data_IF_095230248655
#
_entry.id   IF_095230248655
#
_cell.length_a   1.000
_cell.length_b   1.000
_cell.length_c   1.000
_cell.angle_alpha   90.00
_cell.angle_beta   90.00
_cell.angle_gamma   90.00
#
_symmetry.space_group_name_H-M   'P 1'
#
loop_
_entity.id
_entity.type
_entity.pdbx_description
1 polymer ?
#
# COMPACT_ATOMS: atom_id res chain seq x y z
N UNK A 1 25.49 -97.11 1.30
CA UNK A 1 24.47 -95.82 0.31
C UNK A 1 23.47 -94.75 1.98
N UNK A 2 23.81 -93.91 1.51
CA UNK A 2 22.87 -92.79 0.83
C UNK A 2 22.30 -92.05 2.32
N UNK A 3 23.43 -91.45 2.74
CA UNK A 3 22.50 -89.96 4.33
C UNK A 3 21.32 -89.70 3.71
N UNK A 4 20.31 -90.01 4.72
CA UNK A 4 18.74 -89.30 4.52
C UNK A 4 18.61 -87.73 4.47
N UNK A 5 18.75 -87.40 3.08
CA UNK A 5 18.45 -85.80 3.02
C UNK A 5 17.44 -85.43 3.67
N UNK A 6 17.77 -84.48 4.63
CA UNK A 6 16.33 -83.79 5.51
C UNK A 6 15.92 -82.29 4.22
N UNK A 7 14.78 -82.95 3.81
CA UNK A 7 14.37 -81.65 2.85
C UNK A 7 13.66 -80.83 3.80
N UNK A 8 14.17 -79.54 4.21
CA UNK A 8 13.74 -78.19 4.68
C UNK A 8 12.60 -77.31 3.89
N UNK A 9 11.46 -77.04 4.11
CA UNK A 9 10.30 -76.40 3.89
C UNK A 9 10.82 -75.16 3.58
N UNK A 10 11.00 -75.07 2.32
CA UNK A 10 11.33 -73.72 1.62
C UNK A 10 10.36 -72.62 2.19
N UNK A 11 9.33 -72.94 2.37
CA UNK A 11 8.35 -72.02 2.90
C UNK A 11 7.93 -71.42 4.50
N UNK A 12 9.33 -71.85 4.75
CA UNK A 12 9.53 -71.15 6.44
C UNK A 12 11.14 -71.08 6.73
N UNK A 13 11.77 -71.11 5.62
CA UNK A 13 13.13 -70.89 5.77
C UNK A 13 13.70 -69.61 5.63
N UNK A 14 14.19 -69.11 7.10
CA UNK A 14 14.41 -67.86 7.32
C UNK A 14 15.55 -66.92 5.75
N UNK A 15 16.15 -67.98 5.63
CA UNK A 15 17.34 -67.50 4.32
C UNK A 15 16.81 -67.50 2.96
N UNK A 16 15.57 -67.53 2.63
CA UNK A 16 14.83 -67.36 1.19
C UNK A 16 13.85 -66.15 1.76
N UNK A 17 14.37 -65.01 1.51
CA UNK A 17 13.42 -63.68 0.89
C UNK A 17 12.55 -64.05 0.17
N UNK A 18 11.02 -63.90 0.43
CA UNK A 18 9.95 -64.34 -0.09
C UNK A 18 9.28 -62.52 -0.56
N UNK A 19 9.76 -61.87 -2.00
CA UNK A 19 9.39 -60.84 -2.18
C UNK A 19 9.92 -60.21 -3.31
N UNK A 20 10.30 -59.57 -3.77
CA UNK A 20 10.71 -58.28 -4.60
C UNK A 20 12.20 -57.80 -4.03
N UNK A 21 13.22 -58.49 -4.45
CA UNK A 21 14.23 -58.42 -3.72
C UNK A 21 15.46 -56.94 -3.80
N UNK A 22 14.53 -55.82 -5.56
CA UNK A 22 14.67 -54.55 -6.04
C UNK A 22 14.82 -53.41 -5.00
N UNK A 23 13.70 -53.80 -4.28
CA UNK A 23 13.11 -52.65 -3.26
C UNK A 23 13.59 -52.38 -2.49
N UNK A 24 15.07 -53.09 -1.22
CA UNK A 24 14.85 -52.51 -0.09
C UNK A 24 16.10 -53.19 0.23
N UNK A 25 16.92 -52.07 -0.06
CA UNK A 25 18.26 -52.09 0.69
C UNK A 25 18.37 -50.24 1.07
N UNK A 26 17.57 -49.71 1.35
CA UNK A 26 18.40 -48.11 1.89
C UNK A 26 19.17 -48.89 2.75
N UNK A 27 20.31 -48.48 2.54
CA UNK A 27 21.67 -48.67 4.16
C UNK A 27 21.16 -47.32 4.60
N UNK A 28 20.63 -47.20 5.61
CA UNK A 28 20.30 -46.13 6.55
C UNK A 28 22.08 -45.59 6.40
N UNK A 29 22.40 -44.04 6.08
CA UNK A 29 23.57 -43.38 6.01
C UNK A 29 24.34 -42.70 7.55
N UNK A 30 23.49 -43.42 8.32
CA UNK A 30 23.87 -42.98 9.58
C UNK A 30 23.01 -44.01 10.88
N UNK A 31 24.46 -44.81 11.73
CA UNK A 31 23.83 -45.58 12.66
C UNK A 31 22.67 -45.14 13.78
N UNK A 32 22.38 -43.64 13.79
CA UNK A 32 21.43 -42.84 14.76
C UNK A 32 20.29 -43.04 14.39
N UNK A 33 19.20 -44.11 15.21
CA UNK A 33 18.18 -43.74 14.69
C UNK A 33 17.31 -42.85 14.99
N UNK A 34 16.33 -42.59 14.12
CA UNK A 34 15.72 -40.93 14.04
C UNK A 34 14.53 -40.85 15.09
N UNK A 35 14.64 -39.86 15.66
CA UNK A 35 13.63 -39.58 17.07
C UNK A 35 12.32 -40.00 16.95
N UNK A 36 11.56 -40.59 15.44
CA UNK A 36 10.61 -40.75 14.76
C UNK A 36 10.20 -42.57 15.28
N UNK A 37 11.67 -43.32 14.78
CA UNK A 37 11.79 -44.50 14.58
C UNK A 37 11.81 -44.81 16.23
N UNK A 38 12.33 -44.24 17.00
CA UNK A 38 12.62 -44.86 18.67
C UNK A 38 11.11 -44.02 18.96
N UNK A 39 10.35 -43.28 18.90
CA UNK A 39 8.82 -42.92 19.54
C UNK A 39 8.05 -44.66 18.99
N UNK A 40 8.33 -44.84 17.86
CA UNK A 40 7.28 -45.89 16.91
C UNK A 40 7.64 -47.58 17.97
N UNK A 41 9.25 -47.97 18.05
CA UNK A 41 9.22 -48.58 19.01
C UNK A 41 8.83 -48.61 19.93
N UNK A 42 9.11 -47.43 20.80
CA UNK A 42 8.58 -47.56 22.25
C UNK A 42 6.92 -47.49 22.29
N UNK A 43 6.54 -47.05 21.65
CA UNK A 43 4.76 -47.31 20.91
C UNK A 43 4.60 -48.95 20.61
N UNK A 44 5.12 -49.48 20.12
CA UNK A 44 4.94 -50.99 19.75
C UNK A 44 5.45 -52.05 21.22
N UNK A 45 6.05 -51.74 21.50
CA UNK A 45 6.29 -52.05 23.01
C UNK A 45 5.45 -51.83 24.10
N UNK A 46 4.29 -50.62 23.95
CA UNK A 46 3.74 -50.64 24.91
C UNK A 46 2.47 -51.13 24.49
N UNK A 47 2.04 -51.16 23.58
CA UNK A 47 0.73 -52.29 22.62
C UNK A 47 1.04 -53.79 22.95
N UNK A 48 2.26 -54.22 22.82
CA UNK A 48 2.54 -55.66 22.92
C UNK A 48 2.05 -56.11 24.65
N UNK A 49 3.36 -54.75 25.56
CA UNK A 49 2.41 -55.45 27.26
C UNK A 49 0.82 -54.82 27.65
N UNK A 50 0.89 -54.05 26.95
CA UNK A 50 -0.95 -54.19 27.18
C UNK A 50 -1.59 -55.36 26.43
N UNK A 51 -1.19 -56.03 25.71
CA UNK A 51 -1.76 -57.06 24.98
C UNK A 51 -1.43 -58.47 25.57
N UNK A 52 -0.44 -58.12 26.19
CA UNK A 52 -0.04 -59.61 27.64
C UNK A 52 -1.03 -59.88 28.44
N UNK A 53 -0.84 -58.27 29.33
CA UNK A 53 -1.65 -58.16 30.33
C UNK A 53 -3.15 -58.55 30.02
N UNK A 54 -4.17 -58.40 29.17
CA UNK A 54 -5.47 -58.42 28.10
C UNK A 54 -5.64 -59.77 28.58
N UNK A 55 -4.33 -60.59 27.90
CA UNK A 55 -4.71 -62.03 27.61
C UNK A 55 -4.29 -63.02 28.84
N UNK A 56 -4.25 -62.03 30.21
CA UNK A 56 -3.30 -62.29 31.14
C UNK A 56 -4.71 -62.20 32.36
N UNK A 57 -5.45 -61.08 32.10
CA UNK A 57 -6.74 -61.14 32.56
C UNK A 57 -8.01 -61.85 32.08
N UNK A 58 -7.82 -62.32 30.88
CA UNK A 58 -9.36 -62.57 29.97
C UNK A 58 -8.95 -64.20 30.05
N UNK A 59 -7.82 -64.80 31.01
CA UNK A 59 -7.73 -66.40 31.47
C UNK A 59 -8.74 -66.29 32.47
N UNK A 60 -9.94 -67.12 32.69
CA UNK A 60 -10.78 -67.52 33.85
C UNK A 60 -10.02 -68.64 34.05
N UNK A 61 -9.00 -68.28 35.62
CA UNK A 61 -8.17 -68.96 35.98
C UNK A 61 -9.45 -70.06 37.10
N UNK A 62 -9.07 -71.04 37.32
CA UNK A 62 -9.69 -72.20 38.21
C UNK A 62 -9.10 -71.66 39.52
N UNK A 63 -9.38 -71.75 40.74
CA UNK A 63 -9.12 -70.92 42.26
C UNK A 63 -7.59 -71.98 42.42
N UNK A 64 -6.76 -70.81 42.84
CA UNK A 64 -5.92 -71.71 43.77
C UNK A 64 -6.03 -73.12 44.55
N UNK A 65 -5.31 -73.97 44.77
CA UNK A 65 -5.50 -74.93 45.39
C UNK A 65 -4.96 -74.75 47.18
N UNK A 66 -6.17 -74.86 47.85
CA UNK A 66 -5.52 -74.43 49.19
C UNK A 66 -4.54 -75.35 50.02
N UNK A 67 -3.34 -74.19 50.80
CA UNK A 67 -2.48 -75.02 51.30
C UNK A 67 -2.49 -76.35 51.96
N UNK A 68 -1.49 -77.50 51.53
CA UNK A 68 -1.87 -78.89 51.43
C UNK A 68 -2.62 -79.99 50.98
N UNK A 69 -3.02 -79.49 50.19
CA UNK A 69 -4.01 -80.22 48.85
C UNK A 69 -3.83 -80.00 47.37
N UNK A 70 -3.50 -80.80 46.77
CA UNK A 70 -3.62 -80.76 45.34
C UNK A 70 -4.56 -81.18 44.53
N UNK A 71 -4.99 -80.34 43.26
CA UNK A 71 -6.36 -80.64 42.32
C UNK A 71 -5.96 -81.82 41.47
N UNK A 72 -6.65 -82.67 41.33
CA UNK A 72 -6.86 -83.72 41.04
C UNK A 72 -7.82 -83.69 39.61
N UNK A 73 -7.62 -84.45 38.85
CA UNK A 73 -9.29 -84.32 37.48
C UNK A 73 -9.71 -85.79 37.74
N UNK A 74 -10.94 -85.13 38.29
CA UNK A 74 -12.13 -86.57 38.41
C UNK A 74 -12.73 -86.59 36.93
N UNK A 75 -12.70 -87.69 36.54
CA UNK A 75 -13.63 -87.92 35.41
C UNK A 75 -15.44 -87.70 35.82
N UNK A 76 -15.54 -86.68 35.11
CA UNK A 76 -16.73 -86.01 35.25
C UNK A 76 -17.74 -86.65 34.22
N UNK A 77 -17.22 -87.20 33.43
CA UNK A 77 -18.10 -87.72 32.09
C UNK A 77 -19.14 -88.67 32.22
N UNK A 78 -20.29 -88.45 31.83
CA UNK A 78 -21.75 -89.42 31.92
C UNK A 78 -21.47 -90.96 32.24
N UNK A 79 -21.26 -91.65 32.93
CA UNK A 79 -20.67 -93.22 32.94
C UNK A 79 -22.37 -93.59 33.23
N UNK A 80 -23.61 -94.14 32.91
CA UNK A 80 -24.64 -94.87 33.04
C UNK A 80 -24.31 -96.66 32.81
N UNK A 81 -24.41 -97.22 34.17
CA UNK A 81 -24.99 -98.32 33.92
C UNK A 81 -26.59 -98.59 33.95
N UNK A 82 -26.98 -99.32 33.47
CA UNK A 82 -28.63 -99.33 33.22
C UNK A 82 -28.96 -100.78 34.01
N UNK A 83 -29.49 -101.10 34.91
CA UNK A 83 -29.79 -101.23 36.12
C UNK A 83 -31.40 -102.54 35.69
N UNK A 84 -31.13 -103.24 35.10
CA UNK A 84 -32.50 -104.14 33.97
C UNK A 84 -32.96 -105.52 35.33
N UNK A 85 -33.00 -105.07 36.36
CA UNK A 85 -33.86 -105.78 37.16
C UNK A 85 -35.29 -105.03 37.78
N UNK A 86 -36.65 -105.97 37.44
CA UNK A 86 -38.09 -105.09 37.73
C UNK A 86 -38.62 -105.72 38.86
N UNK A 87 -38.53 -104.86 39.83
CA UNK A 87 -39.85 -105.46 40.90
C UNK A 87 -40.34 -105.55 41.17
N UNK A 88 -41.12 -106.54 41.48
CA UNK A 88 -42.37 -107.51 41.42
C UNK A 88 -43.29 -106.21 42.46
N UNK A 89 -44.08 -105.77 42.15
CA UNK A 89 -45.48 -104.58 42.71
C UNK A 89 -46.17 -105.87 43.31
N UNK A 90 -46.85 -105.76 44.44
CA UNK A 90 -47.71 -106.77 45.06
C UNK A 90 -49.02 -105.63 45.90
N UNK A 91 -50.02 -105.73 44.80
CA UNK A 91 -51.70 -104.70 45.05
C UNK A 91 -52.04 -105.47 46.35
N UNK A 92 -51.95 -104.93 47.41
CA UNK A 92 -53.21 -105.29 48.49
C UNK A 92 -54.51 -103.90 48.70
N UNK A 93 -54.77 -104.76 48.39
CA UNK A 93 -56.65 -104.23 48.53
C UNK A 93 -57.15 -104.37 50.06
N UNK A 94 -57.15 -102.78 50.67
CA UNK A 94 -57.97 -102.79 52.00
C UNK A 94 -59.39 -101.88 52.13
N UNK A 95 -60.43 -102.63 52.11
CA UNK A 95 -61.71 -102.59 52.50
C UNK A 95 -62.08 -100.83 53.31
N UNK A 96 -62.72 -100.34 52.33
CA UNK A 96 -62.72 -98.59 52.60
C UNK A 96 -64.29 -98.93 53.76
N UNK A 97 -64.60 -98.06 54.56
CA UNK A 97 -65.28 -97.92 55.20
C UNK A 97 -65.91 -96.66 54.88
N UNK A 98 -67.55 -95.87 54.81
CA UNK A 98 -68.03 -94.99 53.72
C UNK A 98 -67.50 -93.63 54.77
N UNK A 99 -66.93 -92.76 54.19
CA UNK A 99 -66.90 -91.47 54.26
C UNK A 99 -67.63 -90.82 54.62
N UNK A 100 -67.43 -90.14 56.53
CA UNK A 100 -68.43 -88.88 56.57
C UNK A 100 -67.78 -87.88 56.43
N UNK A 101 -67.83 -86.01 55.86
CA UNK A 101 -66.97 -85.51 55.76
C UNK A 101 -67.14 -84.94 57.19
N UNK A 102 -65.27 -84.82 57.06
CA UNK A 102 -64.82 -84.44 58.69
C UNK A 102 -64.33 -82.84 58.21
N UNK A 103 -65.02 -81.71 59.25
CA UNK A 103 -64.62 -80.88 59.16
C UNK A 103 -63.60 -80.35 58.61
N UNK A 104 -62.76 -79.88 57.83
CA UNK A 104 -61.41 -79.33 57.35
C UNK A 104 -60.80 -78.55 58.77
N UNK A 105 -59.21 -79.91 59.65
CA UNK A 105 -58.90 -79.74 60.49
C UNK A 105 -58.52 -78.23 60.49
N UNK A 106 -58.69 -77.55 61.48
CA UNK A 106 -57.93 -76.28 61.33
C UNK A 106 -56.06 -75.85 61.16
N UNK A 107 -55.36 -75.27 60.23
CA UNK A 107 -54.18 -75.31 60.11
C UNK A 107 -53.59 -75.39 60.99
N UNK A 108 -52.34 -76.47 61.53
CA UNK A 108 -51.36 -76.13 62.62
C UNK A 108 -50.27 -75.14 62.45
N UNK A 109 -50.36 -74.07 62.38
CA UNK A 109 -49.35 -72.96 63.09
C UNK A 109 -48.55 -73.00 64.26
N UNK A 110 -47.36 -73.77 63.96
CA UNK A 110 -46.00 -73.69 64.76
C UNK A 110 -46.17 -72.63 65.47
N UNK A 111 -45.55 -72.40 67.13
CA UNK A 111 -45.28 -71.24 67.63
C UNK A 111 -43.75 -70.89 66.90
N UNK A 112 -43.50 -70.13 66.61
CA UNK A 112 -42.37 -69.23 66.74
C UNK A 112 -41.14 -69.69 67.90
N UNK A 113 -40.49 -70.38 67.38
CA UNK A 113 -39.40 -70.92 68.50
C UNK A 113 -38.18 -70.40 67.82
N UNK A 114 -37.53 -69.20 68.45
CA UNK A 114 -36.14 -68.59 68.37
C UNK A 114 -36.58 -67.28 68.56
N UNK A 115 -35.36 -66.65 69.50
CA UNK A 115 -35.22 -65.15 69.74
C UNK A 115 -35.26 -64.53 68.65
N UNK A 116 -36.36 -62.86 68.90
CA UNK A 116 -36.49 -61.80 67.80
C UNK A 116 -35.27 -60.98 68.22
N UNK A 117 -34.02 -60.94 67.51
CA UNK A 117 -33.25 -59.94 67.50
C UNK A 117 -33.04 -59.06 66.50
N UNK A 118 -33.25 -57.71 66.90
CA UNK A 118 -33.03 -56.64 65.96
C UNK A 118 -31.87 -55.71 66.30
N UNK A 119 -31.26 -55.55 65.09
CA UNK A 119 -29.93 -54.86 65.16
C UNK A 119 -30.35 -53.31 64.13
N UNK A 120 -29.98 -52.43 64.59
CA UNK A 120 -30.23 -51.11 63.77
C UNK A 120 -29.01 -50.54 63.77
N UNK A 121 -28.03 -50.05 63.00
CA UNK A 121 -27.67 -49.37 63.03
C UNK A 121 -28.01 -47.79 62.63
N UNK A 122 -27.32 -47.01 64.22
CA UNK A 122 -28.01 -45.41 64.30
C UNK A 122 -27.43 -44.33 63.33
N UNK A 123 -28.11 -42.98 62.95
CA UNK A 123 -27.22 -42.20 62.41
C UNK A 123 -25.97 -41.94 62.76
N UNK A 124 -24.73 -41.89 62.32
CA UNK A 124 -23.28 -41.44 62.54
C UNK A 124 -22.93 -42.18 63.40
N UNK A 125 -23.22 -43.42 63.21
CA UNK A 125 -22.37 -45.00 63.74
C UNK A 125 -21.46 -45.53 62.69
N UNK A 126 -21.82 -45.26 61.59
CA UNK A 126 -20.80 -45.73 60.57
C UNK A 126 -19.74 -44.73 59.99
N UNK A 127 -19.91 -43.27 60.36
CA UNK A 127 -19.52 -41.64 59.89
C UNK A 127 -18.00 -42.07 59.71
N UNK A 128 -16.93 -41.95 58.87
CA UNK A 128 -15.95 -41.57 59.14
C UNK A 128 -15.05 -40.67 58.25
N UNK A 129 -14.96 -39.39 59.22
CA UNK A 129 -14.67 -38.42 59.03
C UNK A 129 -13.61 -38.02 58.04
N UNK A 130 -12.49 -39.15 57.98
CA UNK A 130 -11.41 -38.97 56.88
C UNK A 130 -11.65 -39.76 55.75
N UNK A 131 -12.55 -40.33 55.32
CA UNK A 131 -12.92 -40.71 54.06
C UNK A 131 -13.87 -39.87 53.13
N UNK A 132 -14.92 -39.22 54.78
CA UNK A 132 -15.77 -37.80 53.68
C UNK A 132 -15.39 -36.92 53.55
N UNK A 133 -14.63 -36.46 54.17
CA UNK A 133 -14.26 -35.69 53.80
C UNK A 133 -12.98 -34.80 52.44
N UNK A 134 -12.55 -36.26 52.21
CA UNK A 134 -12.14 -36.07 51.01
C UNK A 134 -12.34 -35.69 49.45
N UNK A 135 -13.89 -35.70 49.44
CA UNK A 135 -14.00 -35.46 48.32
C UNK A 135 -14.34 -33.50 48.02
N UNK A 136 -14.72 -32.84 49.38
CA UNK A 136 -14.84 -31.66 49.70
C UNK A 136 -13.57 -30.74 49.50
N UNK A 137 -12.69 -31.90 50.42
CA UNK A 137 -11.18 -31.03 50.17
C UNK A 137 -10.44 -31.24 48.85
N UNK A 138 -10.34 -32.29 48.22
CA UNK A 138 -10.17 -32.27 46.76
C UNK A 138 -10.81 -31.19 46.00
N UNK A 139 -12.47 -30.70 45.75
CA UNK A 139 -12.92 -29.80 45.37
C UNK A 139 -12.60 -28.26 45.72
N UNK A 140 -12.28 -28.10 47.08
CA UNK A 140 -12.17 -26.78 47.52
C UNK A 140 -11.10 -26.55 47.10
N UNK A 141 -9.71 -26.90 47.32
CA UNK A 141 -8.51 -26.95 46.75
C UNK A 141 -8.12 -27.04 45.00
N UNK A 142 -8.98 -27.76 44.32
CA UNK A 142 -8.56 -28.07 43.17
C UNK A 142 -9.37 -26.95 42.25
N UNK A 143 -10.20 -26.21 42.84
CA UNK A 143 -10.98 -24.92 42.37
C UNK A 143 -10.54 -23.35 43.06
N UNK A 144 -9.54 -23.45 44.62
CA UNK A 144 -8.67 -22.87 44.77
C UNK A 144 -8.10 -22.40 43.85
N UNK A 145 -6.78 -23.55 43.65
CA UNK A 145 -5.43 -23.70 42.60
C UNK A 145 -5.98 -22.83 41.28
N UNK A 146 -7.24 -23.71 40.50
CA UNK A 146 -7.59 -23.30 39.24
C UNK A 146 -8.47 -21.82 38.90
N UNK A 147 -9.07 -21.17 40.05
CA UNK A 147 -9.05 -20.16 40.45
C UNK A 147 -7.92 -19.44 40.60
N UNK A 148 -7.18 -18.97 41.29
CA UNK A 148 -5.71 -18.50 41.20
C UNK A 148 -4.74 -18.16 39.78
N UNK A 149 -4.66 -19.97 40.02
CA UNK A 149 -4.22 -19.78 38.35
C UNK A 149 -4.79 -19.23 37.49
N UNK A 150 -5.79 -18.96 36.82
CA UNK A 150 -6.79 -18.04 36.08
C UNK A 150 -6.44 -16.52 36.28
N UNK A 151 -6.93 -16.34 37.47
CA UNK A 151 -6.46 -14.90 37.98
C UNK A 151 -5.25 -14.55 37.32
N UNK A 152 -3.97 -15.31 37.95
CA UNK A 152 -2.56 -15.34 37.84
C UNK A 152 -2.36 -14.76 36.25
N UNK A 153 -2.93 -15.65 35.66
CA UNK A 153 -2.91 -15.80 34.10
C UNK A 153 -3.24 -14.68 33.38
N UNK A 154 -4.50 -14.00 33.30
CA UNK A 154 -5.15 -12.97 33.82
C UNK A 154 -4.56 -11.49 33.69
N UNK A 155 -4.31 -11.49 35.08
CA UNK A 155 -3.44 -10.37 34.86
C UNK A 155 -1.87 -10.02 34.41
N UNK A 156 -1.11 -11.11 34.09
CA UNK A 156 0.15 -11.04 33.31
C UNK A 156 -0.42 -10.72 32.27
N UNK A 157 -1.18 -11.22 31.16
CA UNK A 157 -1.84 -10.86 30.03
C UNK A 157 -1.98 -9.29 30.45
N UNK A 158 -3.25 -8.83 30.84
CA UNK A 158 -3.41 -7.49 31.09
C UNK A 158 -2.16 -6.47 31.31
N UNK A 159 -1.08 -7.00 31.94
CA UNK A 159 -0.08 -6.12 32.14
C UNK A 159 1.14 -6.36 31.05
N UNK A 160 1.07 -7.07 30.34
CA UNK A 160 1.51 -7.15 28.45
C UNK A 160 1.04 -6.25 27.69
N UNK A 161 -0.47 -6.36 27.67
CA UNK A 161 -1.61 -5.54 26.90
C UNK A 161 -1.09 -3.77 27.10
N UNK A 162 -0.96 -3.26 28.60
CA UNK A 162 -0.26 -2.26 28.86
C UNK A 162 1.06 -1.67 28.70
N UNK A 163 1.66 -2.74 28.68
CA UNK A 163 3.18 -2.60 28.17
C UNK A 163 3.14 -2.34 26.73
N UNK A 164 2.61 -3.22 25.78
CA UNK A 164 2.46 -3.17 24.82
C UNK A 164 2.16 -2.00 24.45
N UNK A 165 0.95 -1.09 24.73
CA UNK A 165 0.22 -0.26 24.48
C UNK A 165 0.93 1.06 24.88
N UNK A 166 1.62 1.24 25.65
CA UNK A 166 2.38 2.31 26.41
C UNK A 166 3.44 2.40 25.32
N UNK A 167 4.21 1.39 25.05
CA UNK A 167 5.40 1.63 24.10
C UNK A 167 4.65 1.93 22.44
N UNK A 168 4.26 1.60 22.09
CA UNK A 168 3.22 1.84 21.12
C UNK A 168 2.84 3.55 21.00
N UNK A 169 2.52 4.00 22.24
CA UNK A 169 2.03 5.47 22.35
C UNK A 169 3.00 5.99 22.24
N UNK A 170 4.43 5.71 23.00
CA UNK A 170 5.58 6.42 23.06
C UNK A 170 6.40 6.12 21.37
N UNK A 171 5.91 5.49 20.41
CA UNK A 171 6.67 5.39 19.43
C UNK A 171 5.72 6.43 18.58
N UNK A 172 4.45 6.62 18.37
CA UNK A 172 3.73 6.94 17.61
C UNK A 172 4.18 8.54 17.94
N UNK A 173 4.21 8.84 19.75
CA UNK A 173 4.78 10.63 20.21
C UNK A 173 5.75 11.16 19.73
N UNK A 174 6.64 9.93 19.13
CA UNK A 174 8.00 10.40 18.71
C UNK A 174 8.08 10.09 17.30
N UNK A 175 7.18 9.74 16.67
CA UNK A 175 6.79 10.06 15.22
C UNK A 175 6.00 10.96 14.67
N UNK A 176 5.10 11.68 15.74
CA UNK A 176 4.13 12.61 15.72
C UNK A 176 5.34 13.87 15.93
N UNK A 177 6.35 13.88 16.84
CA UNK A 177 6.96 15.17 16.78
C UNK A 177 8.14 14.99 15.72
N UNK A 178 8.44 14.25 15.51
CA UNK A 178 9.23 13.61 14.13
C UNK A 178 8.91 14.52 12.77
N UNK A 179 7.38 14.22 12.53
CA UNK A 179 6.63 14.89 11.28
C UNK A 179 6.60 16.13 11.35
N UNK A 180 5.81 16.67 12.63
CA UNK A 180 5.77 18.14 13.06
C UNK A 180 7.02 18.55 12.57
N UNK A 181 8.26 18.47 13.40
CA UNK A 181 9.46 18.75 12.95
C UNK A 181 9.51 19.03 11.56
N UNK A 182 9.20 18.21 10.79
CA UNK A 182 10.17 17.93 9.25
C UNK A 182 9.16 18.82 8.57
N UNK A 183 7.38 19.07 9.06
CA UNK A 183 6.43 19.88 8.33
C UNK A 183 6.80 21.09 8.81
N UNK A 184 7.43 21.48 9.89
CA UNK A 184 7.85 23.15 9.91
C UNK A 184 8.86 23.24 9.21
N UNK A 185 10.36 22.40 8.61
CA UNK A 185 10.80 22.42 7.99
C UNK A 185 10.25 22.94 6.41
N UNK A 186 9.46 22.39 5.92
CA UNK A 186 9.21 22.43 4.61
C UNK A 186 8.13 23.31 4.67
N UNK A 187 7.52 23.86 5.66
CA UNK A 187 6.88 24.99 5.49
C UNK A 187 7.67 26.65 5.42
N UNK A 188 8.93 26.48 6.24
CA UNK A 188 9.83 27.66 6.14
C UNK A 188 10.61 27.59 4.51
N UNK A 189 11.07 26.37 4.28
CA UNK A 189 11.43 26.37 2.73
C UNK A 189 10.91 26.56 1.56
N UNK A 190 9.58 26.08 1.85
CA UNK A 190 8.17 26.73 0.51
C UNK A 190 8.40 27.99 0.93
N UNK A 191 7.84 28.49 1.98
CA UNK A 191 8.08 29.97 1.71
C UNK A 191 9.17 30.75 0.97
N UNK A 192 10.69 30.51 1.40
CA UNK A 192 11.93 30.86 1.38
C UNK A 192 11.25 30.89 -0.36
N UNK A 193 11.39 29.44 -0.54
CA UNK A 193 11.15 29.30 -2.24
C UNK A 193 10.04 29.91 -2.84
N UNK A 194 8.70 30.71 -2.50
CA UNK A 194 7.84 31.47 -3.07
C UNK A 194 8.43 32.83 -3.19
N UNK A 195 9.14 33.02 -2.23
CA UNK A 195 9.98 34.86 -1.79
C UNK A 195 11.42 34.65 -3.13
N UNK A 196 11.83 33.87 -3.03
CA UNK A 196 13.10 33.85 -4.52
C UNK A 196 12.01 34.13 -5.67
N UNK A 197 11.15 32.88 -5.99
CA UNK A 197 10.52 33.03 -7.28
C UNK A 197 9.71 34.20 -7.85
N UNK A 198 9.10 34.76 -6.25
CA UNK A 198 8.36 36.01 -6.70
C UNK A 198 9.58 36.95 -7.16
N UNK A 199 10.89 37.24 -6.36
CA UNK A 199 11.65 38.16 -6.38
C UNK A 199 12.66 38.27 -8.29
N UNK A 200 12.56 36.41 -8.51
CA UNK A 200 13.09 36.13 -9.92
C UNK A 200 12.15 36.28 -11.20
N UNK A 201 10.61 36.41 -10.66
CA UNK A 201 9.85 36.87 -11.83
C UNK A 201 10.22 38.67 -12.46
N UNK A 202 10.16 39.30 -10.64
CA UNK A 202 10.21 40.47 -10.65
C UNK A 202 11.58 41.31 -11.47
N UNK A 203 12.48 40.53 -11.34
CA UNK A 203 13.84 40.71 -11.66
C UNK A 203 13.71 40.51 -13.42
N UNK A 204 12.95 38.99 -13.74
CA UNK A 204 13.07 39.03 -15.27
C UNK A 204 12.08 40.40 -15.83
N UNK A 205 11.28 40.39 -15.50
CA UNK A 205 10.21 41.63 -15.62
C UNK A 205 10.52 42.83 -15.85
N UNK A 206 11.70 43.26 -14.87
CA UNK A 206 12.39 44.61 -15.06
C UNK A 206 13.54 44.07 -16.36
N UNK A 207 14.13 43.26 -16.54
CA UNK A 207 14.94 43.02 -17.23
C UNK A 207 14.37 42.92 -19.25
N UNK A 208 13.27 42.56 -19.37
CA UNK A 208 12.49 42.62 -20.53
C UNK A 208 12.05 44.49 -20.87
N UNK A 209 11.52 44.84 -19.89
CA UNK A 209 11.37 46.11 -19.76
C UNK A 209 12.52 47.13 -20.04
N UNK A 210 13.63 46.88 -19.64
CA UNK A 210 14.97 47.65 -19.68
C UNK A 210 15.25 47.26 -21.19
N UNK A 211 14.95 45.89 -21.60
CA UNK A 211 16.07 45.55 -23.19
C UNK A 211 14.80 46.41 -24.40
N UNK A 212 13.85 46.15 -24.09
CA UNK A 212 12.39 46.82 -25.03
C UNK A 212 12.82 48.52 -24.74
N UNK A 213 13.35 48.97 -24.11
CA UNK A 213 13.53 50.05 -23.74
C UNK A 213 15.20 50.56 -24.21
N UNK A 214 15.96 49.60 -24.57
CA UNK A 214 17.23 49.81 -24.66
C UNK A 214 17.32 49.70 -26.39
N UNK A 215 16.14 48.52 -26.78
CA UNK A 215 16.00 48.57 -28.08
C UNK A 215 15.17 49.14 -28.99
N UNK A 216 14.16 49.71 -28.05
CA UNK A 216 13.44 51.02 -28.70
C UNK A 216 14.11 52.40 -28.95
N UNK A 217 15.43 52.71 -28.15
CA UNK A 217 16.18 53.93 -27.99
C UNK A 217 17.19 53.89 -29.20
N UNK A 218 18.04 52.14 -29.43
CA UNK A 218 18.74 52.39 -30.69
C UNK A 218 18.17 52.10 -31.37
N UNK A 219 16.59 51.67 -32.13
CA UNK A 219 15.89 51.75 -33.03
C UNK A 219 15.51 52.94 -33.31
N UNK A 220 14.77 54.04 -32.42
CA UNK A 220 14.96 55.35 -32.98
C UNK A 220 16.08 56.27 -32.73
N UNK A 221 17.68 55.98 -33.26
CA UNK A 221 18.54 56.73 -32.66
C UNK A 221 19.27 55.62 -34.48
N UNK A 222 18.69 55.03 -35.04
CA UNK A 222 19.43 54.56 -36.43
C UNK A 222 18.17 54.77 -37.03
N UNK A 223 16.99 54.98 -36.78
CA UNK A 223 15.81 55.62 -37.91
C UNK A 223 16.28 57.24 -38.15
N UNK A 224 16.51 57.78 -36.96
CA UNK A 224 16.74 59.13 -37.09
C UNK A 224 18.33 59.51 -37.80
N UNK A 225 18.80 58.78 -37.76
CA UNK A 225 20.00 58.87 -38.22
C UNK A 225 19.97 59.06 -39.70
N UNK A 226 19.22 58.04 -40.16
CA UNK A 226 18.94 57.49 -41.72
C UNK A 226 17.96 59.06 -42.18
N UNK A 227 16.72 59.64 -41.15
CA UNK A 227 15.70 60.00 -41.64
C UNK A 227 16.14 61.53 -41.92
N UNK A 228 16.84 62.04 -40.68
CA UNK A 228 17.36 63.65 -40.44
C UNK A 228 18.50 63.92 -42.03
N UNK A 229 19.25 63.27 -42.21
CA UNK A 229 20.02 63.79 -44.08
C UNK A 229 18.73 63.44 -44.74
N UNK A 230 18.12 62.24 -44.82
CA UNK A 230 16.96 62.35 -46.35
C UNK A 230 16.27 63.08 -45.93
N UNK A 231 15.87 63.83 -44.75
CA UNK A 231 14.66 65.23 -45.08
C UNK A 231 15.30 66.68 -45.39
N UNK A 232 16.53 66.67 -44.54
CA UNK A 232 17.37 67.83 -45.17
C UNK A 232 17.67 68.02 -46.46
N UNK A 233 17.98 66.84 -47.16
CA UNK A 233 18.64 66.46 -48.40
C UNK A 233 16.95 67.03 -49.71
N UNK A 234 16.38 66.49 -48.99
CA UNK A 234 14.97 66.45 -50.19
C UNK A 234 14.12 68.24 -49.77
N UNK A 235 14.62 68.87 -48.64
CA UNK A 235 14.01 70.18 -48.13
C UNK A 235 15.09 70.93 -49.00
N UNK A 236 16.31 70.35 -48.99
CA UNK A 236 16.94 71.35 -49.37
C UNK A 236 17.28 71.20 -51.41
N UNK A 237 17.46 70.19 -52.11
CA UNK A 237 16.54 69.66 -53.38
C UNK A 237 15.48 70.49 -54.08
N UNK A 238 14.28 70.72 -52.76
CA UNK A 238 12.68 71.29 -53.39
C UNK A 238 12.76 73.10 -52.70
N UNK A 239 14.67 73.28 -52.77
CA UNK A 239 14.55 74.47 -52.57
C UNK A 239 14.46 75.17 -51.53
N UNK A 240 14.23 74.78 -50.54
CA UNK A 240 13.65 75.31 -48.87
C UNK A 240 14.37 75.90 -48.56
N UNK A 241 15.48 75.44 -48.34
CA UNK A 241 16.98 75.78 -48.13
C UNK A 241 17.59 77.04 -49.16
N UNK A 242 17.53 77.97 -48.75
CA UNK A 242 18.06 79.13 -50.00
C UNK A 242 19.43 80.26 -49.32
N UNK A 243 20.32 80.59 -49.99
CA UNK A 243 21.04 81.60 -49.43
C UNK A 243 19.84 82.63 -49.46
N UNK A 244 19.94 83.57 -48.38
CA UNK A 244 19.00 84.73 -47.89
C UNK A 244 20.08 85.30 -49.04
N UNK A 245 21.09 85.92 -48.55
CA UNK A 245 21.72 86.71 -50.33
C UNK A 245 21.86 86.72 -51.58
N UNK A 246 21.46 85.42 -51.88
CA UNK A 246 21.04 84.98 -53.24
C UNK A 246 19.97 85.40 -53.39
N UNK A 247 19.30 85.09 -52.63
CA UNK A 247 17.54 85.48 -52.85
C UNK A 247 17.20 86.78 -53.11
N UNK A 248 17.79 87.95 -51.97
CA UNK A 248 17.97 89.01 -51.86
C UNK A 248 18.31 89.75 -52.97
N UNK A 249 19.70 89.03 -53.86
CA UNK A 249 19.90 89.74 -55.04
C UNK A 249 18.93 89.43 -55.79
N UNK A 250 18.12 88.25 -55.78
CA UNK A 250 17.49 87.93 -57.28
C UNK A 250 16.15 88.86 -57.36
N UNK A 251 15.95 89.04 -56.05
CA UNK A 251 14.01 89.80 -55.89
C UNK A 251 14.49 91.10 -55.99
N UNK A 252 15.35 91.64 -55.40
CA UNK A 252 15.65 92.76 -54.87
C UNK A 252 16.44 94.03 -55.92
N UNK A 253 17.83 93.49 -56.03
CA UNK A 253 18.89 94.20 -56.41
C UNK A 253 19.12 93.66 -58.00
N UNK A 254 18.87 92.55 -58.63
CA UNK A 254 18.19 92.44 -60.12
C UNK A 254 17.23 93.37 -60.77
N UNK A 255 15.71 93.39 -60.04
CA UNK A 255 14.90 94.01 -60.37
C UNK A 255 15.33 95.53 -60.58
N UNK A 256 15.75 96.06 -59.58
CA UNK A 256 16.56 97.68 -59.53
C UNK A 256 17.19 97.68 -60.35
N UNK A 257 18.43 96.97 -60.57
CA UNK A 257 19.40 96.97 -61.73
C UNK A 257 18.75 97.29 -63.19
N UNK A 258 17.71 96.41 -63.30
CA UNK A 258 17.04 96.10 -64.48
C UNK A 258 16.17 97.80 -64.73
N UNK A 259 15.70 98.35 -63.76
CA UNK A 259 14.75 99.26 -63.90
C UNK A 259 15.50 100.65 -64.03
N UNK A 260 17.31 100.60 -63.32
CA UNK A 260 17.70 101.53 -63.57
C UNK A 260 18.72 101.74 -64.64
N UNK A 261 19.04 100.28 -65.27
CA UNK A 261 19.37 100.02 -66.59
C UNK A 261 18.09 101.01 -68.07
N UNK A 262 17.26 100.59 -67.58
CA UNK A 262 15.72 100.70 -68.54
C UNK A 262 15.96 102.44 -68.87
N UNK A 263 15.97 102.88 -67.18
CA UNK A 263 15.65 104.42 -67.13
C UNK A 263 16.71 105.23 -67.58
N UNK A 264 17.99 104.69 -67.97
CA UNK A 264 19.46 105.27 -68.60
C UNK A 264 19.31 105.20 -69.92
N UNK A 265 18.27 104.01 -70.46
CA UNK A 265 18.18 103.70 -72.19
C UNK A 265 17.10 104.68 -72.87
N UNK A 266 15.76 104.55 -71.95
CA UNK A 266 14.88 105.58 -72.23
C UNK A 266 15.89 107.39 -72.20
N UNK A 267 16.25 107.50 -70.97
CA UNK A 267 17.56 108.85 -71.38
C UNK A 267 18.10 109.08 -72.47
N UNK A 268 18.47 108.05 -72.51
CA UNK A 268 19.23 107.87 -74.09
C UNK A 268 18.43 107.56 -75.25
N UNK A 269 17.68 107.54 -75.28
CA UNK A 269 16.13 107.45 -76.35
C UNK A 269 15.72 108.72 -76.66
N UNK A 270 15.29 109.81 -75.35
CA UNK A 270 14.63 110.53 -75.47
C UNK A 270 16.23 111.91 -75.98
N UNK A 271 17.21 111.18 -75.27
CA UNK A 271 18.17 112.38 -75.97
C UNK A 271 18.18 112.21 -77.60
N UNK A 272 18.69 111.11 -78.45
CA UNK A 272 18.13 110.64 -79.45
C UNK A 272 17.14 110.91 -80.26
N UNK A 273 15.83 110.81 -79.87
CA UNK A 273 14.71 111.47 -80.40
C UNK A 273 14.88 113.42 -80.11
N UNK A 274 15.36 113.89 -79.15
CA UNK A 274 15.16 115.09 -78.65
C UNK A 274 16.79 115.65 -80.17
N UNK A 275 17.76 114.90 -80.77
CA UNK A 275 19.27 115.07 -81.31
C UNK A 275 17.85 114.85 -83.06
N UNK A 276 17.38 114.06 -83.34
CA UNK A 276 17.09 114.23 -84.32
C UNK A 276 15.84 115.24 -84.94
N UNK A 277 14.78 115.51 -83.52
CA UNK A 277 14.15 116.66 -83.91
C UNK A 277 14.86 117.93 -84.04
N UNK A 278 16.28 118.07 -83.11
CA UNK A 278 17.08 119.31 -83.86
C UNK A 278 17.50 119.17 -84.92
N UNK A 279 17.95 117.74 -85.39
CA UNK A 279 18.26 117.65 -86.45
C UNK A 279 17.42 118.03 -87.66
N UNK A 280 16.18 117.93 -87.60
CA UNK A 280 14.70 117.80 -88.65
C UNK A 280 14.43 119.27 -88.53
N UNK A 281 14.80 120.20 -87.06
CA UNK A 281 14.39 121.57 -87.12
C UNK A 281 15.42 122.69 -88.10
N UNK A 282 16.43 122.01 -87.83
CA UNK A 282 17.91 122.97 -88.67
C UNK A 282 17.72 122.62 -89.92
N UNK A 283 17.21 121.09 -90.55
CA UNK A 283 16.91 121.21 -91.98
C UNK A 283 16.14 121.57 -92.34
N UNK A 284 14.66 121.51 -91.96
CA UNK A 284 13.41 122.71 -91.58
C UNK A 284 14.13 124.31 -92.35
N UNK A 285 14.61 124.94 -91.22
CA UNK A 285 15.40 126.64 -91.27
C UNK A 285 16.10 126.73 -92.55
N UNK A 286 17.02 125.54 -92.09
CA UNK A 286 17.85 125.76 -93.80
C UNK A 286 16.97 125.62 -95.23
N UNK A 287 16.29 124.77 -95.08
CA UNK A 287 15.50 124.71 -96.35
C UNK A 287 14.44 126.55 -96.45
N UNK A 288 13.94 127.04 -95.44
CA UNK A 288 13.46 128.18 -95.39
C UNK A 288 14.43 129.25 -96.12
N UNK A 289 15.79 129.21 -95.51
CA UNK A 289 16.47 130.02 -95.53
C UNK A 289 16.82 130.13 -97.28
N UNK A 290 16.50 129.03 -97.53
CA UNK A 290 17.42 128.70 -99.48
C UNK A 290 15.90 128.90 -100.01
N UNK A 291 14.57 128.94 -99.22
CA UNK A 291 13.61 129.38 -100.00
C UNK A 291 13.09 131.22 -99.97
N UNK A 292 13.98 131.69 -99.11
CA UNK A 292 14.15 133.24 -99.28
C UNK A 292 15.69 133.60 -100.03
N UNK A 293 14.88 133.78 -101.37
CA UNK A 293 15.77 134.55 -102.33
C UNK A 293 15.79 135.78 -101.35
N UNK A 294 16.98 136.33 -101.49
CA UNK A 294 16.98 137.77 -101.45
C UNK A 294 16.83 138.77 -102.36
N UNK A 295 15.55 139.64 -102.52
CA UNK A 295 15.46 140.56 -103.52
C UNK A 295 16.00 141.29 -103.29
N UNK A 296 16.76 142.46 -104.64
CA UNK A 296 17.49 143.46 -104.99
C UNK A 296 17.24 144.74 -103.71
N UNK A 297 17.82 145.30 -103.73
CA UNK A 297 17.56 146.92 -103.82
C UNK A 297 18.93 147.43 -104.34
N UNK A 298 18.92 148.22 -105.41
CA UNK A 298 19.28 149.81 -105.65
C UNK A 298 19.38 150.75 -104.95
N UNK A 299 20.20 151.87 -104.48
CA UNK A 299 21.01 152.75 -105.32
C UNK A 299 21.49 153.77 -105.19
N UNK A 300 22.87 154.38 -106.10
CA UNK A 300 23.00 155.92 -105.49
C UNK A 300 24.70 155.82 -104.84
N UNK A 301 25.30 155.77 -105.28
CA UNK A 301 26.38 157.13 -105.69
C UNK A 301 27.87 156.67 -106.65
#
# INVERSE_FOLDING_TARGET
>A
EKELVRYANLMYEKRVVRGNTYALRVIPASPQPSPFEIQRQREARKRALARKRAKEQAQLRTPEPVEGREHIHVQTELYLEEISDHVTEVDTECQTDAFLDRPPTPFFIPGKTGQDVATQIEEGELFDFDIEVKPILQVLVGKTVEQALLEVMEEEELAQLLARQRAYAELRDAELAEVHRLEEQDRRYREEKERRRLQHVQMLQKQKETTEKIAARAFAQHYLADLIPSVFNNLHESGYFYDPIERDIETEFLPWLMTEVEETLEKKVLGRTVLDSLICTVVEKRLEAFSHKPQSDQTVA
#
